data_IF_308019424450
#
_entry.id   IF_308019424450
#
_cell.length_a   1.000
_cell.length_b   1.000
_cell.length_c   1.000
_cell.angle_alpha   90.00
_cell.angle_beta   90.00
_cell.angle_gamma   90.00
#
_symmetry.space_group_name_H-M   'P 1'
#
loop_
_entity.id
_entity.type
_entity.pdbx_description
1 polymer ?
#
# COMPACT_ATOMS: atom_id res chain seq x y z
N UNK A 1 -23.06 5.69 -14.35
CA UNK A 1 -22.89 6.66 -13.40
C UNK A 1 -23.75 6.27 -12.31
N UNK A 2 -24.75 5.87 -12.16
CA UNK A 2 -25.53 5.22 -11.22
C UNK A 2 -24.91 3.73 -9.99
N UNK A 3 -24.23 2.75 -10.67
CA UNK A 3 -23.82 1.87 -10.85
C UNK A 3 -22.38 2.49 -9.69
N UNK A 4 -21.65 3.32 -10.42
CA UNK A 4 -20.69 3.65 -9.19
C UNK A 4 -21.28 4.45 -8.16
N UNK A 5 -22.19 5.34 -7.79
CA UNK A 5 -22.64 5.90 -6.82
C UNK A 5 -23.31 5.02 -5.90
N UNK A 6 -23.77 3.69 -6.14
CA UNK A 6 -24.20 2.92 -4.94
C UNK A 6 -23.15 1.88 -4.70
N UNK A 7 -21.84 1.61 -5.45
CA UNK A 7 -20.55 1.15 -4.75
C UNK A 7 -20.33 2.13 -4.12
N UNK A 8 -19.95 3.24 -4.21
CA UNK A 8 -19.55 4.54 -2.62
C UNK A 8 -20.91 4.57 -1.47
N UNK A 9 -21.36 4.43 -1.98
CA UNK A 9 -22.65 4.47 -0.87
C UNK A 9 -22.10 3.15 -0.21
N UNK A 10 -22.21 2.04 -0.65
CA UNK A 10 -22.12 0.88 0.27
C UNK A 10 -20.87 0.71 0.55
N UNK A 11 -19.83 1.72 0.21
CA UNK A 11 -18.67 1.30 0.88
C UNK A 11 -18.43 1.98 2.14
N UNK A 12 -19.08 3.64 1.76
CA UNK A 12 -19.14 4.66 3.08
C UNK A 12 -20.27 3.85 3.94
N UNK A 13 -21.11 3.36 3.88
CA UNK A 13 -21.88 2.53 4.97
C UNK A 13 -21.35 1.35 5.64
N UNK A 14 -20.26 0.67 4.45
CA UNK A 14 -19.73 -0.37 5.65
C UNK A 14 -18.61 -0.18 6.32
N UNK A 15 -17.90 1.09 5.81
CA UNK A 15 -16.68 1.75 6.27
C UNK A 15 -17.41 2.55 8.01
N UNK A 16 -18.93 3.09 7.87
CA UNK A 16 -19.34 3.73 9.24
C UNK A 16 -19.80 2.77 10.14
N UNK A 17 -20.30 1.56 9.84
CA UNK A 17 -20.66 0.06 10.27
C UNK A 17 -19.58 -0.30 10.97
N UNK A 18 -18.49 -0.34 10.60
CA UNK A 18 -17.27 -1.24 10.96
C UNK A 18 -16.52 -0.01 12.09
N UNK A 19 -16.24 1.06 11.93
CA UNK A 19 -16.04 2.06 12.95
C UNK A 19 -17.13 2.42 14.31
N UNK A 20 -18.25 1.89 14.01
CA UNK A 20 -18.84 2.16 14.87
C UNK A 20 -19.28 0.45 16.37
N UNK A 21 -18.43 -0.18 15.37
CA UNK A 21 -18.38 -1.68 15.98
C UNK A 21 -16.97 -1.70 17.12
N UNK A 22 -17.37 -2.79 17.79
CA UNK A 22 -16.09 -3.84 18.28
C UNK A 22 -15.32 -4.56 17.67
N UNK A 23 -15.90 -4.78 16.77
CA UNK A 23 -15.19 -5.17 15.08
C UNK A 23 -14.23 -4.63 14.46
N UNK A 24 -14.56 -3.21 14.55
CA UNK A 24 -13.97 -2.10 13.80
C UNK A 24 -11.87 -2.12 13.54
N UNK A 25 -11.50 -2.84 14.66
CA UNK A 25 -10.31 -3.19 14.93
C UNK A 25 -9.79 -4.41 14.11
N UNK A 26 -10.40 -5.39 14.23
CA UNK A 26 -10.31 -6.60 13.26
C UNK A 26 -10.89 -6.50 11.73
N UNK A 27 -11.76 -5.41 11.60
CA UNK A 27 -11.68 -5.38 9.92
C UNK A 27 -10.79 -4.63 9.37
N UNK A 28 -10.12 -3.45 10.35
CA UNK A 28 -8.95 -2.68 9.95
C UNK A 28 -7.63 -3.58 9.82
N UNK A 29 -7.08 -4.90 10.92
CA UNK A 29 -6.34 -5.46 10.43
C UNK A 29 -6.42 -6.18 8.90
N UNK A 30 -7.57 -7.39 8.92
CA UNK A 30 -8.15 -8.12 7.90
C UNK A 30 -8.06 -7.19 6.49
N UNK A 31 -8.50 -5.69 6.41
CA UNK A 31 -8.35 -4.83 5.22
C UNK A 31 -6.91 -4.64 4.93
N UNK A 32 -6.13 -4.29 5.79
CA UNK A 32 -4.69 -3.67 5.82
C UNK A 32 -3.64 -4.94 5.09
N UNK A 33 -4.22 -6.33 5.92
CA UNK A 33 -3.41 -7.54 5.33
C UNK A 33 -3.95 -7.67 3.72
N UNK A 34 -5.06 -7.78 4.02
CA UNK A 34 -5.97 -7.82 2.04
C UNK A 34 -5.42 -7.11 0.93
N UNK A 35 -5.38 -6.09 1.60
CA UNK A 35 -4.21 -5.13 0.58
C UNK A 35 -3.30 -4.88 0.35
N UNK A 36 -2.25 -5.23 1.09
CA UNK A 36 -0.93 -5.51 1.23
C UNK A 36 -0.66 -6.91 0.59
N UNK A 37 -0.99 -8.14 0.67
CA UNK A 37 -1.37 -9.03 -0.38
C UNK A 37 -1.88 -9.53 -1.73
N UNK A 38 -3.22 -8.70 -2.02
CA UNK A 38 -3.86 -8.93 -3.47
C UNK A 38 -5.16 -8.28 -3.32
N UNK A 39 -5.48 -7.70 -2.60
CA UNK A 39 -6.87 -6.90 -2.43
C UNK A 39 -5.89 -5.30 -2.69
N UNK A 40 -7.67 -4.92 -3.60
CA UNK A 40 -7.12 -4.03 -4.01
C UNK A 40 -7.60 -2.33 -3.50
N UNK A 41 -8.72 -2.96 -2.41
CA UNK A 41 -8.97 -1.79 -1.27
C UNK A 41 -8.30 -1.51 -0.50
N UNK A 42 -7.87 0.19 -0.38
CA UNK A 42 -7.24 0.90 0.70
C UNK A 42 -7.88 0.46 1.93
N UNK A 43 -6.98 0.67 3.62
CA UNK A 43 -7.35 0.46 4.76
C UNK A 43 -7.75 1.69 5.15
N UNK A 44 -7.25 3.12 4.57
CA UNK A 44 -7.13 4.24 4.90
C UNK A 44 -8.60 4.70 4.88
N UNK A 45 -9.24 4.70 4.62
CA UNK A 45 -11.03 5.37 4.73
C UNK A 45 -11.29 4.71 5.78
N UNK A 46 -11.17 3.32 6.54
CA UNK A 46 -11.75 2.76 7.86
C UNK A 46 -10.71 3.31 8.82
N UNK A 47 -9.46 3.37 8.59
CA UNK A 47 -8.66 4.13 9.31
C UNK A 47 -8.89 5.51 9.54
N UNK A 48 -9.00 6.37 8.67
CA UNK A 48 -9.44 7.80 9.56
C UNK A 48 -10.79 7.64 9.94
N UNK A 49 -11.62 6.47 9.68
CA UNK A 49 -13.27 6.70 9.92
C UNK A 49 -12.96 6.24 11.71
N UNK A 50 -12.30 5.33 12.15
CA UNK A 50 -12.14 4.56 13.00
C UNK A 50 -11.03 5.83 14.36
N UNK A 51 -10.58 6.22 13.52
CA UNK A 51 -9.63 7.82 14.33
C UNK A 51 -10.62 8.70 14.70
N UNK A 52 -11.05 9.18 13.31
CA UNK A 52 -12.26 9.87 13.91
C UNK A 52 -13.54 9.72 14.60
N UNK A 53 -13.68 8.53 15.04
CA UNK A 53 -14.69 8.23 16.27
C UNK A 53 -14.15 8.33 17.54
N UNK A 54 -12.83 7.47 17.52
CA UNK A 54 -12.27 7.34 18.45
C UNK A 54 -10.72 7.65 18.80
N UNK A 55 -10.19 8.51 18.59
CA UNK A 55 -9.37 9.98 18.66
C UNK A 55 -8.58 9.25 19.46
N UNK A 56 -9.05 9.14 21.00
CA UNK A 56 -8.09 8.69 22.02
C UNK A 56 -7.08 6.98 21.50
N UNK A 57 -7.61 6.39 20.52
CA UNK A 57 -7.39 4.53 20.30
C UNK A 57 -6.45 5.32 18.87
N UNK A 58 -6.45 6.10 18.11
CA UNK A 58 -6.30 6.34 16.92
C UNK A 58 -4.72 5.91 16.66
N UNK A 59 -3.76 6.01 17.82
CA UNK A 59 -2.23 5.37 17.11
C UNK A 59 -2.42 3.88 17.87
N UNK A 60 -3.60 3.72 18.47
CA UNK A 60 -3.73 1.57 18.41
C UNK A 60 -4.17 1.39 17.36
N UNK A 61 -4.99 2.04 16.68
CA UNK A 61 -5.65 1.57 14.86
C UNK A 61 -4.15 1.64 14.13
N UNK A 62 -3.42 2.84 14.09
CA UNK A 62 -2.28 2.87 13.21
C UNK A 62 -1.44 1.44 13.09
N UNK A 63 -1.64 1.41 15.07
CA UNK A 63 -0.35 -0.18 15.42
C UNK A 63 -1.17 -1.20 14.10
N UNK A 64 -2.14 -1.53 14.92
CA UNK A 64 -2.87 -2.76 14.31
C UNK A 64 -3.44 -2.59 12.50
N UNK A 65 -3.13 -1.56 11.71
CA UNK A 65 -3.11 -1.28 10.55
C UNK A 65 -1.54 -1.48 9.61
N UNK A 66 -0.36 -1.25 10.57
CA UNK A 66 0.97 -1.45 10.53
C UNK A 66 1.07 -2.74 10.46
N UNK A 67 0.55 -3.85 11.31
CA UNK A 67 0.69 -4.79 11.55
C UNK A 67 0.39 -5.56 10.53
N UNK A 68 -1.07 -5.70 10.63
CA UNK A 68 -1.69 -6.36 9.56
C UNK A 68 -1.18 -5.99 7.73
N UNK A 69 -0.61 -4.64 7.45
CA UNK A 69 -0.07 -4.25 6.92
C UNK A 69 1.58 -5.11 6.23
N UNK A 70 2.13 -5.44 7.35
CA UNK A 70 3.27 -6.21 7.18
C UNK A 70 3.45 -7.34 6.62
N UNK A 71 2.20 -8.42 7.57
CA UNK A 71 1.84 -9.56 7.26
C UNK A 71 1.14 -9.33 6.24
N UNK A 72 0.31 -9.16 5.53
CA UNK A 72 0.10 -9.00 4.53
C UNK A 72 1.04 -8.85 3.27
N UNK A 73 2.16 -8.02 3.63
CA UNK A 73 3.48 -7.61 2.66
C UNK A 73 3.79 -8.72 2.50
N UNK A 74 4.35 -9.55 3.98
CA UNK A 74 4.89 -10.67 3.90
C UNK A 74 4.36 -12.02 3.48
N UNK A 75 3.15 -12.24 3.32
CA UNK A 75 2.63 -13.23 2.39
C UNK A 75 2.16 -12.83 1.07
N UNK A 76 2.34 -11.48 0.82
CA UNK A 76 2.58 -10.83 -1.01
C UNK A 76 3.74 -11.26 -1.10
N UNK A 77 4.50 -11.37 -0.92
CA UNK A 77 6.46 -11.82 -1.03
C UNK A 77 6.15 -13.55 -1.14
N UNK A 78 5.86 -13.95 -0.37
CA UNK A 78 5.38 -15.69 0.05
C UNK A 78 4.74 -16.04 -1.65
N UNK A 79 3.93 -15.09 -2.13
CA UNK A 79 3.12 -15.19 -3.18
C UNK A 79 4.15 -15.62 -4.03
N UNK A 80 4.93 -14.14 -4.39
CA UNK A 80 5.67 -14.05 -5.29
C UNK A 80 6.88 -14.78 -5.68
N UNK A 81 7.14 -15.57 -4.16
CA UNK A 81 8.45 -16.31 -4.19
C UNK A 81 8.27 -18.05 -4.82
N UNK A 82 6.84 -18.30 -4.45
CA UNK A 82 6.30 -19.88 -4.55
C UNK A 82 5.80 -19.47 -5.85
N UNK A 83 4.72 -18.63 -6.28
CA UNK A 83 3.81 -18.20 -7.78
C UNK A 83 4.62 -17.79 -8.58
N UNK A 84 5.48 -16.82 -8.51
CA UNK A 84 5.74 -15.54 -9.41
C UNK A 84 6.90 -16.40 -10.54
N UNK A 85 7.85 -16.43 -9.64
CA UNK A 85 9.10 -17.26 -9.78
C UNK A 85 9.30 -17.94 -11.02
N UNK A 86 8.44 -18.91 -10.88
CA UNK A 86 8.44 -20.38 -12.01
C UNK A 86 7.77 -19.58 -13.26
N UNK A 87 6.68 -18.45 -13.14
CA UNK A 87 5.98 -18.31 -14.22
C UNK A 87 6.80 -16.52 -14.70
N UNK A 88 7.91 -16.17 -14.18
CA UNK A 88 8.71 -15.36 -14.91
C UNK A 88 9.99 -15.75 -15.97
N UNK A 89 10.19 -17.34 -15.36
CA UNK A 89 11.08 -17.74 -16.09
C UNK A 89 10.24 -18.71 -17.59
N UNK A 90 9.16 -18.65 -17.62
CA UNK A 90 8.64 -19.31 -18.59
C UNK A 90 7.92 -18.58 -19.59
N UNK A 91 7.43 -17.09 -18.92
CA UNK A 91 6.88 -15.78 -20.07
C UNK A 91 7.48 -15.31 -20.77
N UNK A 92 9.28 -14.99 -20.08
CA UNK A 92 10.02 -13.81 -20.73
C UNK A 92 11.20 -14.12 -20.62
N UNK A 93 12.08 -13.90 -21.72
CA UNK A 93 13.34 -13.95 -22.10
C UNK A 93 14.23 -13.79 -20.68
N UNK A 94 15.06 -14.68 -20.35
CA UNK A 94 16.15 -14.97 -19.04
C UNK A 94 16.93 -13.37 -19.44
N UNK A 95 17.23 -12.73 -20.03
CA UNK A 95 17.99 -11.43 -20.46
C UNK A 95 17.25 -10.20 -20.01
N UNK A 96 16.27 -10.20 -20.01
CA UNK A 96 15.06 -8.83 -19.45
C UNK A 96 14.63 -9.16 -18.38
N UNK A 97 14.81 -10.96 -17.69
CA UNK A 97 14.83 -10.86 -16.35
C UNK A 97 15.88 -10.70 -15.50
N UNK A 98 16.84 -10.81 -15.97
CA UNK A 98 18.08 -10.29 -15.29
C UNK A 98 17.79 -8.82 -15.02
N UNK A 99 18.23 -8.35 -16.10
CA UNK A 99 18.12 -7.36 -16.25
C UNK A 99 17.61 -6.43 -15.22
N UNK A 100 16.19 -6.99 -14.87
CA UNK A 100 14.92 -6.66 -13.92
C UNK A 100 16.05 -6.87 -11.85
N UNK A 101 16.09 -8.25 -12.30
CA UNK A 101 16.73 -8.31 -11.36
C UNK A 101 18.20 -7.99 -10.66
N UNK A 102 18.77 -7.16 -11.30
CA UNK A 102 19.76 -6.93 -11.12
C UNK A 102 19.43 -5.55 -10.50
N UNK A 103 18.32 -4.96 -10.94
CA UNK A 103 18.00 -3.45 -10.70
C UNK A 103 17.40 -3.78 -8.99
N UNK A 104 16.42 -4.44 -9.22
CA UNK A 104 15.84 -5.16 -8.26
C UNK A 104 16.91 -4.94 -6.53
N UNK A 105 18.01 -6.30 -6.96
CA UNK A 105 19.28 -5.89 -5.60
C UNK A 105 20.05 -5.11 -5.84
N UNK A 106 19.96 -4.17 -6.39
CA UNK A 106 20.54 -2.88 -6.43
C UNK A 106 19.99 -1.85 -5.60
N UNK A 107 18.60 -2.12 -5.92
CA UNK A 107 17.65 -1.07 -4.80
C UNK A 107 17.29 -1.64 -3.82
N UNK A 108 16.87 -2.59 -4.14
CA UNK A 108 16.60 -3.89 -3.01
C UNK A 108 15.67 -3.13 -2.00
N UNK A 109 15.80 -2.82 -0.73
CA UNK A 109 14.71 -2.73 0.45
C UNK A 109 14.32 -1.21 -0.17
N UNK A 110 15.06 -0.29 -0.21
CA UNK A 110 14.56 1.26 -0.99
C UNK A 110 13.26 1.27 -1.44
N UNK A 111 13.59 0.43 -2.97
CA UNK A 111 12.14 0.15 -3.78
C UNK A 111 10.91 0.10 -2.89
N UNK A 112 11.25 -0.97 -2.06
CA UNK A 112 9.80 -1.25 -1.07
C UNK A 112 9.46 -0.15 -0.01
N UNK A 113 10.54 0.36 0.82
CA UNK A 113 10.47 1.50 1.50
C UNK A 113 9.64 2.62 0.82
N UNK A 114 10.32 3.47 -0.74
CA UNK A 114 9.21 4.19 -1.25
C UNK A 114 7.93 4.44 -1.38
N UNK A 115 7.71 3.02 -1.64
CA UNK A 115 6.26 2.41 -2.44
C UNK A 115 5.75 2.29 -1.40
N UNK A 116 6.18 1.90 0.08
CA UNK A 116 5.67 2.04 1.22
C UNK A 116 4.68 3.38 1.90
N UNK A 117 5.53 4.54 1.40
CA UNK A 117 5.36 5.60 1.74
C UNK A 117 4.65 6.51 0.78
N UNK A 118 4.40 6.00 -0.66
CA UNK A 118 3.88 6.77 -1.90
C UNK A 118 2.60 6.41 -2.35
N UNK A 119 1.66 6.39 -2.83
CA UNK A 119 0.43 6.23 -2.65
C UNK A 119 0.76 5.29 -4.08
N UNK A 120 1.67 4.35 -4.44
CA UNK A 120 2.07 3.70 -5.14
C UNK A 120 1.17 2.38 -5.16
N UNK A 121 0.61 1.15 -5.14
CA UNK A 121 0.18 0.32 -4.87
C UNK A 121 1.50 -0.86 -4.46
N UNK A 122 1.41 -1.13 -2.94
CA UNK A 122 2.39 -1.80 -2.17
C UNK A 122 2.39 -3.45 -2.63
N UNK A 123 1.30 -3.77 -2.91
CA UNK A 123 1.16 -5.36 -3.34
C UNK A 123 2.12 -5.55 -4.45
N UNK A 124 2.30 -4.60 -5.20
CA UNK A 124 2.94 -5.21 -6.95
C UNK A 124 4.71 -4.97 -5.98
N UNK A 125 4.96 -4.37 -4.82
CA UNK A 125 6.73 -4.60 -4.74
C UNK A 125 6.54 -5.60 -3.88
N UNK A 126 5.61 -5.67 -3.25
CA UNK A 126 6.07 -6.94 -2.33
C UNK A 126 5.84 -8.35 -2.92
N UNK A 127 5.09 -8.29 -3.66
CA UNK A 127 5.07 -9.88 -5.38
C UNK A 127 6.14 -9.76 -5.41
N UNK A 128 6.63 -8.88 -6.23
CA UNK A 128 7.60 -8.76 -6.93
C UNK A 128 9.28 -8.67 -6.12
N UNK A 129 9.45 -8.17 -5.05
CA UNK A 129 10.16 -8.16 -3.78
C UNK A 129 10.45 -10.36 -3.69
N UNK A 130 9.23 -10.84 -3.49
CA UNK A 130 9.10 -12.07 -3.49
C UNK A 130 9.90 -13.19 -4.79
N UNK A 131 9.18 -12.56 -6.12
CA UNK A 131 9.63 -12.84 -7.09
C UNK A 131 11.34 -13.02 -7.51
N UNK A 132 11.72 -11.72 -7.32
CA UNK A 132 13.23 -11.75 -7.02
C UNK A 132 14.22 -12.06 -5.97
N UNK A 133 13.24 -12.71 -4.93
CA UNK A 133 14.05 -13.00 -3.95
C UNK A 133 14.80 -11.97 -3.11
N UNK A 134 14.20 -10.66 -2.97
CA UNK A 134 14.93 -9.81 -2.56
C UNK A 134 14.83 -10.21 -0.65
N UNK A 135 16.14 -10.24 -0.32
CA UNK A 135 16.29 -10.15 1.32
C UNK A 135 15.42 -10.02 2.51
N UNK A 136 14.94 -11.27 2.70
CA UNK A 136 13.43 -11.42 3.61
C UNK A 136 13.42 -10.20 4.96
N UNK A 137 14.69 -10.62 5.90
CA UNK A 137 14.81 -9.79 6.68
C UNK A 137 14.69 -7.89 6.02
N UNK A 138 15.12 -8.06 5.82
CA UNK A 138 15.51 -6.46 4.85
C UNK A 138 14.00 -6.13 4.40
N UNK A 139 13.32 -6.71 4.01
CA UNK A 139 12.12 -6.44 3.05
C UNK A 139 10.88 -6.03 4.56
N UNK A 140 11.01 -7.14 5.15
CA UNK A 140 10.02 -6.81 6.88
C UNK A 140 10.70 -5.08 7.27
N UNK A 141 12.09 -5.11 7.54
CA UNK A 141 11.61 -4.25 8.39
C UNK A 141 11.58 -2.89 7.81
N UNK A 142 11.94 -3.09 6.01
CA UNK A 142 11.81 -1.94 5.45
C UNK A 142 9.95 -1.14 5.43
N UNK A 143 9.44 -2.12 5.41
CA UNK A 143 7.69 -2.28 5.31
C UNK A 143 7.52 -2.08 6.68
N UNK A 144 7.95 -2.67 7.78
CA UNK A 144 7.49 -1.90 8.91
C UNK A 144 7.89 -0.51 9.15
N UNK A 145 8.56 0.12 8.62
CA UNK A 145 9.60 1.53 8.80
C UNK A 145 8.23 2.04 7.83
N UNK A 146 8.32 1.94 6.48
CA UNK A 146 7.51 2.63 5.32
C UNK A 146 6.41 2.53 6.39
N UNK A 147 5.66 1.59 6.09
CA UNK A 147 4.31 1.28 6.59
C UNK A 147 3.76 2.36 7.55
N UNK A 148 4.62 1.67 9.09
CA UNK A 148 4.51 2.00 10.21
C UNK A 148 4.51 4.02 9.87
N UNK A 149 5.50 4.51 9.31
CA UNK A 149 5.35 6.16 9.42
C UNK A 149 4.40 6.61 8.59
N UNK A 150 3.57 5.78 7.70
CA UNK A 150 2.06 6.56 6.92
C UNK A 150 1.50 6.32 7.96
N UNK A 151 0.86 4.93 8.24
CA UNK A 151 -0.28 4.93 9.30
C UNK A 151 -0.07 5.73 10.54
N UNK A 152 1.41 6.07 11.35
CA UNK A 152 1.19 6.36 12.44
C UNK A 152 1.20 8.38 12.17
N UNK A 153 1.91 8.79 10.59
CA UNK A 153 1.61 10.05 10.92
C UNK A 153 -0.38 10.30 10.28
N UNK A 154 -0.89 9.37 9.90
CA UNK A 154 -2.03 9.37 9.78
C UNK A 154 -3.29 9.57 11.10
N UNK A 155 -2.35 8.33 11.96
CA UNK A 155 -3.12 8.52 13.34
C UNK A 155 -2.77 9.26 14.17
N UNK A 156 -1.57 9.72 13.91
CA UNK A 156 -1.11 10.80 15.07
C UNK A 156 -1.51 12.49 14.49
N UNK A 157 -2.32 12.42 13.32
CA UNK A 157 -2.96 13.81 12.98
C UNK A 157 -4.51 13.58 13.88
N UNK A 158 -4.90 12.61 13.76
CA UNK A 158 -5.98 11.96 14.44
C UNK A 158 -6.18 12.65 16.21
N UNK A 159 -5.53 11.76 16.36
CA UNK A 159 -5.00 12.05 18.10
C UNK A 159 -4.58 13.21 18.34
N UNK A 160 -3.68 14.09 17.31
CA UNK A 160 -3.46 15.76 17.85
C UNK A 160 -4.76 16.85 17.42
N UNK A 161 -5.09 16.60 15.80
CA UNK A 161 -6.34 17.72 15.66
C UNK A 161 -7.80 17.34 16.05
N UNK A 162 -7.93 16.28 16.45
CA UNK A 162 -9.42 15.67 17.01
C UNK A 162 -10.43 15.46 15.89
N UNK A 163 -11.30 15.99 16.19
CA UNK A 163 -12.55 16.16 15.47
C UNK A 163 -12.43 17.31 14.13
N UNK A 164 -11.02 18.36 14.53
CA UNK A 164 -11.02 19.69 13.81
C UNK A 164 -10.17 19.01 12.50
N UNK A 165 -10.01 17.60 11.88
CA UNK A 165 -9.71 17.47 11.16
C UNK A 165 -10.66 16.90 10.15
N UNK A 166 -11.71 16.00 11.15
CA UNK A 166 -12.49 15.73 10.32
C UNK A 166 -13.34 16.91 9.20
N UNK A 167 -13.08 18.09 9.61
CA UNK A 167 -14.11 19.29 9.36
C UNK A 167 -12.94 19.70 7.96
N UNK A 168 -11.61 19.48 8.13
CA UNK A 168 -10.89 19.71 7.51
C UNK A 168 -10.71 18.77 6.70
N UNK A 169 -10.53 17.91 6.64
CA UNK A 169 -10.90 16.57 5.43
C UNK A 169 -12.18 17.04 4.75
N UNK A 170 -13.67 17.11 5.28
CA UNK A 170 -14.37 16.86 4.58
C UNK A 170 -14.48 18.45 3.50
N UNK A 171 -13.97 19.23 4.14
CA UNK A 171 -13.81 20.49 3.38
C UNK A 171 -12.58 20.51 1.91
N UNK A 172 -12.00 20.07 2.00
CA UNK A 172 -10.67 19.46 1.17
C UNK A 172 -10.56 18.50 0.48
N UNK A 173 -11.76 17.09 1.09
CA UNK A 173 -11.85 16.15 0.48
C UNK A 173 -11.93 16.12 -1.25
N UNK A 174 -12.30 16.91 -1.81
CA UNK A 174 -12.23 16.97 -3.52
C UNK A 174 -10.65 17.23 -3.63
N UNK A 175 -9.86 18.00 -3.37
CA UNK A 175 -8.69 18.31 -3.63
C UNK A 175 -7.71 17.31 -3.21
N UNK A 176 -8.37 16.59 -2.12
CA UNK A 176 -7.40 15.26 -1.47
C UNK A 176 -7.06 14.06 -2.67
N UNK A 177 -8.83 14.05 -2.84
CA UNK A 177 -8.62 13.10 -3.85
C UNK A 177 -8.07 13.59 -5.06
N UNK A 178 -8.19 14.80 -5.19
CA UNK A 178 -7.35 15.12 -6.74
C UNK A 178 -5.94 14.39 -7.24
N UNK A 179 -5.15 15.49 -5.67
CA UNK A 179 -4.11 15.10 -5.55
C UNK A 179 -3.76 13.95 -5.34
N UNK A 180 -3.83 12.76 -4.49
CA UNK A 180 -4.04 11.41 -4.60
C UNK A 180 -4.51 10.94 -6.11
N UNK A 181 -5.28 11.21 -6.89
CA UNK A 181 -5.05 10.32 -8.14
C UNK A 181 -3.91 10.98 -8.93
N UNK A 182 -3.31 12.36 -9.37
CA UNK A 182 -2.07 12.28 -10.09
C UNK A 182 -1.13 12.05 -9.21
N UNK A 183 -0.87 11.82 -7.58
CA UNK A 183 0.22 10.89 -7.24
C UNK A 183 0.09 9.63 -7.75
N UNK A 184 -1.10 8.62 -8.14
CA UNK A 184 -1.10 7.32 -8.27
C UNK A 184 -0.97 7.77 -9.73
N UNK A 185 -1.61 8.17 -10.86
CA UNK A 185 -1.09 8.41 -12.33
C UNK A 185 0.52 8.64 -12.81
N UNK A 186 0.79 9.84 -11.69
CA UNK A 186 2.28 10.12 -11.72
C UNK A 186 3.07 9.10 -11.55
N UNK A 187 2.78 8.17 -10.32
CA UNK A 187 3.48 7.09 -9.76
C UNK A 187 3.52 6.09 -10.90
N UNK A 188 2.62 5.71 -11.57
CA UNK A 188 2.48 4.75 -12.58
C UNK A 188 3.25 4.96 -13.80
N UNK A 189 3.19 6.45 -14.43
CA UNK A 189 3.80 6.66 -15.54
C UNK A 189 5.43 6.94 -15.52
N UNK A 190 6.15 7.53 -13.95
CA UNK A 190 7.37 7.30 -13.08
C UNK A 190 7.84 5.95 -13.37
N UNK A 191 7.43 5.08 -13.05
CA UNK A 191 7.77 3.36 -13.13
C UNK A 191 7.79 2.97 -14.38
N UNK A 192 6.58 2.91 -15.23
CA UNK A 192 6.85 3.01 -17.08
C UNK A 192 7.74 3.48 -17.33
N UNK A 193 8.55 4.63 -17.10
CA UNK A 193 9.60 5.83 -17.67
C UNK A 193 10.70 4.87 -17.45
N UNK A 194 10.82 4.85 -16.03
CA UNK A 194 11.85 4.30 -15.02
C UNK A 194 12.35 2.79 -15.84
N UNK A 195 11.21 2.17 -16.00
CA UNK A 195 11.47 0.54 -16.60
C UNK A 195 12.20 0.51 -17.58
N UNK A 196 11.32 1.68 -18.55
CA UNK A 196 11.61 1.14 -19.99
C UNK A 196 13.26 1.84 -20.24
N UNK A 197 13.48 2.87 -19.36
CA UNK A 197 14.98 3.85 -19.53
C UNK A 197 15.87 2.27 -19.14
N UNK A 198 15.57 1.40 -18.02
CA UNK A 198 16.15 0.49 -17.38
C UNK A 198 16.60 -0.76 -18.53
N UNK A 199 15.55 -1.13 -18.81
CA UNK A 199 15.78 -2.24 -20.17
C UNK A 199 16.06 -1.32 -21.53
N UNK A 200 16.15 -0.22 -21.82
CA UNK A 200 16.94 0.29 -22.94
C UNK A 200 18.23 0.36 -22.53
N UNK A 201 19.12 0.97 -21.26
CA UNK A 201 20.91 0.63 -20.67
C UNK A 201 21.14 -0.97 -20.83
N UNK A 202 20.23 -1.53 -20.07
CA UNK A 202 20.89 -3.07 -20.10
C UNK A 202 20.80 -3.89 -21.51
N UNK A 203 20.23 -3.24 -22.38
CA UNK A 203 20.31 -4.13 -24.13
C UNK A 203 21.38 -3.35 -24.87
N UNK A 204 22.03 -2.38 -24.65
CA UNK A 204 23.40 -1.80 -25.20
C UNK A 204 23.23 -1.29 -26.62
N UNK A 205 21.69 -0.51 -27.16
CA UNK A 205 21.49 0.47 -27.74
C UNK A 205 21.31 1.97 -27.15
#
# INVERSE_FOLDING_TARGET
MEAIKVWLAGAVAWVTHFAQTSYGGWALFVLAFAESSFFPIPPDPLLMALCAVHPENALWFATICTVGSVLGGMFGYFIGLKGGRPLLHRWFKSHKVKVVEDYYHRYDVWAVGIAGLTPVPYKVFTIAGGVFAINFPRFVLASFISRGLRFYAEGFLFWFFGPQIQVFVKDYFGWITVAFAVLLVGGFYFIGVVGKRAIKKGSGE
#
